data_IF_389684800795
#
_entry.id   IF_389684800795
#
_cell.length_a   1.000
_cell.length_b   1.000
_cell.length_c   1.000
_cell.angle_alpha   90.00
_cell.angle_beta   90.00
_cell.angle_gamma   90.00
#
_symmetry.space_group_name_H-M   'P 1'
#
loop_
_entity.id
_entity.type
_entity.pdbx_description
1 polymer ?
#
# COMPACT_ATOMS: atom_id res chain seq x y z
N UNK A 1 -16.89 -6.75 -22.80
CA UNK A 1 -15.88 -7.70 -21.96
C UNK A 1 -15.33 -6.57 -20.77
N UNK A 2 -16.14 -7.56 -19.90
CA UNK A 2 -15.75 -7.23 -18.19
C UNK A 2 -14.06 -6.42 -18.05
N UNK A 3 -14.46 -5.02 -18.05
CA UNK A 3 -13.22 -4.50 -17.70
C UNK A 3 -12.96 -4.75 -15.94
N UNK A 4 -11.82 -5.69 -16.05
CA UNK A 4 -11.22 -6.36 -15.17
C UNK A 4 -10.44 -5.22 -14.15
N UNK A 5 -11.32 -4.73 -13.44
CA UNK A 5 -10.27 -3.02 -12.74
C UNK A 5 -9.29 -4.30 -12.14
N UNK A 6 -8.04 -4.15 -12.63
CA UNK A 6 -6.58 -4.53 -11.94
C UNK A 6 -6.48 -3.70 -10.88
N UNK A 7 -5.84 -4.23 -9.39
CA UNK A 7 -5.49 -3.40 -8.38
C UNK A 7 -3.90 -4.12 -8.28
N UNK A 8 -3.03 -2.86 -8.41
CA UNK A 8 -2.03 -3.26 -7.86
C UNK A 8 -1.95 -3.01 -6.16
N UNK A 9 -0.95 -4.24 -5.64
CA UNK A 9 -1.07 -4.24 -4.08
C UNK A 9 0.76 -3.72 -3.72
N UNK A 10 0.55 -3.13 -2.79
CA UNK A 10 1.48 -2.59 -2.11
C UNK A 10 1.95 -3.10 -0.30
N UNK A 11 2.83 -4.22 -0.16
CA UNK A 11 2.70 -4.34 1.11
C UNK A 11 3.83 -3.62 2.20
N UNK A 12 4.08 -2.96 3.39
CA UNK A 12 5.13 -2.46 3.83
C UNK A 12 5.15 -2.79 5.59
N UNK A 13 6.10 -3.43 6.00
CA UNK A 13 6.08 -3.71 7.20
C UNK A 13 7.33 -2.87 7.55
N UNK A 14 6.33 -1.78 8.69
CA UNK A 14 7.31 -0.37 9.72
C UNK A 14 7.23 -1.30 10.81
N UNK A 15 8.69 -1.42 11.15
CA UNK A 15 8.98 -1.88 12.28
C UNK A 15 10.39 -1.68 12.75
N UNK A 16 10.81 -1.42 13.98
CA UNK A 16 11.66 -1.43 14.72
C UNK A 16 11.43 -2.20 15.62
N UNK A 17 12.35 -3.12 16.07
CA UNK A 17 13.14 -3.61 17.76
C UNK A 17 12.38 -2.77 18.47
N UNK A 18 12.62 -1.72 18.78
CA UNK A 18 12.31 -0.77 19.99
C UNK A 18 10.87 -0.27 19.45
N UNK A 19 9.73 -0.70 19.11
CA UNK A 19 8.64 -0.26 18.44
C UNK A 19 8.48 0.69 17.16
N UNK A 20 7.07 0.02 16.92
CA UNK A 20 6.15 1.16 16.13
C UNK A 20 5.81 2.40 16.32
N UNK A 21 6.94 4.05 15.50
CA UNK A 21 6.01 5.28 16.12
C UNK A 21 4.37 5.24 15.70
N UNK A 22 3.55 5.98 15.81
CA UNK A 22 2.43 6.48 14.99
C UNK A 22 2.55 7.31 13.79
N UNK A 23 3.40 8.19 14.49
CA UNK A 23 4.07 9.73 13.65
C UNK A 23 4.69 8.54 12.61
N UNK A 24 5.38 7.48 12.43
CA UNK A 24 6.15 7.04 10.88
C UNK A 24 4.85 6.19 10.36
N UNK A 25 3.92 5.60 11.18
CA UNK A 25 2.62 5.30 9.84
C UNK A 25 1.98 6.36 9.20
N UNK A 26 1.79 7.26 10.24
CA UNK A 26 0.66 8.12 9.54
C UNK A 26 1.72 8.86 8.29
N UNK A 27 3.05 9.16 8.37
CA UNK A 27 4.05 9.87 7.44
C UNK A 27 3.85 8.91 6.21
N UNK A 28 4.01 7.60 6.19
CA UNK A 28 3.42 6.59 5.25
C UNK A 28 2.49 6.67 4.47
N UNK A 29 1.25 6.58 5.52
CA UNK A 29 0.03 7.00 5.03
C UNK A 29 -0.24 8.50 4.03
N UNK A 30 0.26 9.11 4.77
CA UNK A 30 -0.26 10.46 3.90
C UNK A 30 0.92 10.30 2.79
N UNK A 31 2.19 9.72 2.34
CA UNK A 31 2.40 9.60 1.32
C UNK A 31 2.16 8.82 0.32
N UNK A 32 1.71 7.36 0.66
CA UNK A 32 0.74 6.81 0.04
C UNK A 32 -0.39 7.37 -0.73
N UNK A 33 -0.88 8.28 0.42
CA UNK A 33 -2.69 9.17 -0.11
C UNK A 33 -2.12 10.07 -1.21
N UNK A 34 -0.91 10.21 -1.04
CA UNK A 34 -0.54 11.83 -2.19
C UNK A 34 -0.26 10.92 -3.89
N UNK A 35 -0.07 9.86 -3.28
CA UNK A 35 0.39 8.21 -4.43
C UNK A 35 -0.81 8.22 -5.39
N UNK A 36 -1.91 8.17 -4.34
CA UNK A 36 -3.15 7.64 -4.80
C UNK A 36 -3.33 6.05 -4.24
N UNK A 37 -2.22 5.70 -3.23
CA UNK A 37 -2.60 4.02 -2.74
C UNK A 37 -3.80 4.10 -1.28
N UNK A 38 -4.65 3.30 -1.62
CA UNK A 38 -5.94 3.17 -0.36
C UNK A 38 -4.98 2.31 0.64
N UNK A 39 -4.96 2.44 1.96
CA UNK A 39 -4.54 1.16 3.21
C UNK A 39 -6.07 0.60 3.09
N UNK A 40 -5.53 -0.66 2.62
CA UNK A 40 -6.58 -1.58 3.28
C UNK A 40 -6.79 -2.60 4.16
N UNK A 41 -5.40 -2.53 4.69
CA UNK A 41 -5.13 -3.71 5.79
C UNK A 41 -4.19 -2.93 6.50
N UNK A 42 -4.22 -2.76 8.05
CA UNK A 42 -3.10 -3.08 9.07
C UNK A 42 -3.24 -3.81 9.61
N UNK A 43 -2.07 -4.70 10.34
CA UNK A 43 -2.02 -5.57 11.19
C UNK A 43 -0.66 -5.40 11.94
N UNK A 44 -0.91 -6.10 12.98
CA UNK A 44 0.22 -6.28 13.70
C UNK A 44 0.70 -7.58 14.07
N UNK A 45 1.65 -8.36 13.28
CA UNK A 45 2.07 -9.34 13.80
C UNK A 45 2.22 -10.01 15.25
N UNK A 46 1.29 -10.68 15.91
CA UNK A 46 1.37 -11.17 17.05
C UNK A 46 2.81 -11.43 17.72
N UNK A 47 2.94 -10.67 19.17
CA UNK A 47 4.16 -11.02 19.59
C UNK A 47 5.94 -9.92 18.55
N UNK A 48 5.03 -9.22 17.75
CA UNK A 48 5.90 -8.45 17.06
C UNK A 48 5.67 -7.08 17.27
N UNK A 49 6.74 -5.86 17.77
CA UNK A 49 6.39 -4.58 17.79
C UNK A 49 6.55 -3.73 16.46
N UNK A 50 6.10 -4.54 15.46
CA UNK A 50 6.14 -3.71 13.72
C UNK A 50 4.56 -3.73 13.35
N UNK A 51 4.34 -3.13 12.41
CA UNK A 51 2.87 -2.89 12.35
C UNK A 51 3.19 -2.89 10.69
N UNK A 52 2.50 -3.89 9.55
CA UNK A 52 2.29 -4.41 8.52
C UNK A 52 1.40 -3.53 7.84
N UNK A 53 1.26 -2.93 7.11
CA UNK A 53 0.19 -1.97 6.20
C UNK A 53 0.21 -2.52 4.86
N UNK A 54 -0.90 -3.27 4.60
CA UNK A 54 -0.83 -3.23 3.19
C UNK A 54 -2.19 -2.23 2.39
N UNK A 55 -1.54 -1.78 1.29
CA UNK A 55 -2.59 -0.85 0.54
C UNK A 55 -2.55 -1.08 -0.98
N UNK A 56 -3.59 -0.61 -1.30
CA UNK A 56 -3.97 -0.99 -3.07
C UNK A 56 -4.23 0.32 -3.55
N UNK A 57 -4.25 0.05 -4.81
CA UNK A 57 -4.25 1.13 -6.21
C UNK A 57 -4.66 0.98 -7.40
N UNK A 58 -5.86 1.41 -7.86
CA UNK A 58 -6.15 1.20 -9.18
C UNK A 58 -5.67 0.82 -10.06
N UNK A 59 -5.15 0.33 -11.30
CA UNK A 59 -4.85 0.11 -12.03
C UNK A 59 -5.58 0.81 -13.44
N UNK A 60 -5.41 1.93 -13.07
CA UNK A 60 -6.25 2.93 -14.50
C UNK A 60 -6.10 2.52 -15.79
N UNK A 61 -7.29 2.52 -16.82
CA UNK A 61 -7.08 2.08 -17.98
C UNK A 61 -5.73 2.63 -18.74
N UNK A 62 -5.26 4.19 -18.38
CA UNK A 62 -4.12 4.29 -18.82
C UNK A 62 -2.81 4.05 -18.90
N UNK A 63 -2.98 3.06 -17.73
CA UNK A 63 -1.28 2.00 -17.46
C UNK A 63 -1.40 0.98 -18.28
N UNK A 64 -2.56 0.93 -18.09
CA UNK A 64 -2.64 -0.60 -19.14
C UNK A 64 -2.10 -0.36 -20.30
N UNK A 65 -2.45 0.61 -21.18
CA UNK A 65 -2.54 0.87 -22.69
C UNK A 65 -0.50 1.54 -22.76
N UNK A 66 0.22 1.91 -21.71
CA UNK A 66 1.33 2.14 -21.43
C UNK A 66 2.29 0.63 -21.67
N UNK A 67 1.62 -0.16 -21.09
CA UNK A 67 2.21 -1.57 -20.78
C UNK A 67 1.86 -2.72 -22.02
N UNK A 68 1.25 -1.95 -22.97
CA UNK A 68 0.79 -2.72 -23.78
C UNK A 68 0.94 -2.06 -25.42
N UNK A 69 2.71 -1.31 -25.38
CA UNK A 69 2.71 -0.51 -26.57
C UNK A 69 4.04 -1.33 -25.92
N UNK A 70 4.77 -1.95 -27.57
CA UNK A 70 6.27 -2.57 -26.96
C UNK A 70 7.42 -1.44 -27.28
#
# INVERSE_FOLDING_TARGET
MAEQTLWEYQVLTIGSAFGTKDGQIEATLNEWGQEGWEAINVYTPSNSSKVTIVAKRPLTASARRWRSMP
#
